data_IF_181553645608
#
_entry.id   IF_181553645608
#
_cell.length_a   1.000
_cell.length_b   1.000
_cell.length_c   1.000
_cell.angle_alpha   90.00
_cell.angle_beta   90.00
_cell.angle_gamma   90.00
#
_symmetry.space_group_name_H-M   'P 1'
#
loop_
_entity.id
_entity.type
_entity.pdbx_description
1 polymer ?
#
# COMPACT_ATOMS: atom_id res chain seq x y z
N UNK A 1 -84.35 -4.49 -20.21
CA UNK A 1 -82.67 -3.67 -21.00
C UNK A 1 -81.65 -3.24 -19.42
N UNK A 2 -81.03 -4.60 -19.59
CA UNK A 2 -79.63 -4.55 -18.43
C UNK A 2 -78.65 -3.93 -18.56
N UNK A 3 -78.68 -3.13 -17.89
CA UNK A 3 -76.59 -2.88 -18.03
C UNK A 3 -76.02 -3.36 -17.22
N UNK A 4 -75.10 -3.70 -17.67
CA UNK A 4 -73.19 -4.32 -17.21
C UNK A 4 -72.63 -3.20 -16.86
N UNK A 5 -72.25 -2.88 -15.92
CA UNK A 5 -71.30 -2.67 -15.28
C UNK A 5 -70.08 -3.25 -15.09
N UNK A 6 -69.40 -3.50 -15.91
CA UNK A 6 -67.51 -3.83 -15.35
C UNK A 6 -66.82 -3.20 -14.77
N UNK A 7 -66.45 -3.65 -13.10
CA UNK A 7 -65.46 -3.16 -12.39
C UNK A 7 -64.05 -3.68 -12.79
N UNK A 8 -63.25 -2.71 -13.31
CA UNK A 8 -62.29 -2.73 -14.04
C UNK A 8 -60.95 -2.37 -12.50
N UNK A 9 -60.32 -3.63 -11.93
CA UNK A 9 -59.80 -3.83 -10.66
C UNK A 9 -58.28 -3.64 -11.36
N UNK A 10 -57.78 -2.13 -11.32
CA UNK A 10 -56.04 -2.21 -11.47
C UNK A 10 -55.53 -2.33 -10.32
N UNK A 11 -54.50 -4.00 -10.89
CA UNK A 11 -53.78 -4.00 -9.53
C UNK A 11 -52.32 -3.50 -10.07
N UNK A 12 -52.11 -2.31 -9.38
CA UNK A 12 -50.64 -1.51 -9.44
C UNK A 12 -49.63 -2.31 -8.62
N UNK A 13 -48.97 -3.08 -9.49
CA UNK A 13 -47.62 -3.65 -9.22
C UNK A 13 -46.46 -2.26 -8.93
N UNK A 14 -46.31 -1.85 -6.96
CA UNK A 14 -45.37 -1.31 -6.88
C UNK A 14 -44.03 -2.24 -7.08
N UNK A 15 -43.39 -2.29 -7.79
CA UNK A 15 -42.06 -2.90 -7.39
C UNK A 15 -41.32 -1.82 -7.11
N UNK A 16 -40.97 -2.37 -5.66
CA UNK A 16 -40.28 -1.26 -4.87
C UNK A 16 -38.78 -1.65 -5.48
N UNK A 17 -37.99 -0.97 -6.40
CA UNK A 17 -36.63 -1.42 -6.41
C UNK A 17 -35.92 -0.78 -5.32
N UNK A 18 -35.65 -1.89 -4.28
CA UNK A 18 -35.00 -1.97 -3.02
C UNK A 18 -32.96 -1.43 -3.84
N UNK A 19 -32.74 -0.24 -4.71
CA UNK A 19 -32.01 -0.43 -4.90
C UNK A 19 -30.65 -0.01 -3.42
N UNK A 20 -30.30 -1.56 -3.37
CA UNK A 20 -29.58 -1.59 -2.02
C UNK A 20 -28.42 -0.56 -2.45
N UNK A 21 -27.94 0.64 -2.17
CA UNK A 21 -26.88 1.30 -2.04
C UNK A 21 -25.59 0.48 -1.51
N UNK A 22 -24.85 0.23 -2.25
CA UNK A 22 -23.79 -0.75 -2.16
C UNK A 22 -22.63 0.28 -2.01
N UNK A 23 -22.47 -0.02 -0.37
CA UNK A 23 -21.77 0.46 0.53
C UNK A 23 -20.33 -0.03 -0.29
N UNK A 24 -19.59 0.31 -1.24
CA UNK A 24 -18.55 0.38 -2.19
C UNK A 24 -17.10 0.49 -1.13
N UNK A 25 -16.14 -0.37 -0.78
CA UNK A 25 -15.12 -0.50 -0.51
C UNK A 25 -14.45 0.32 -1.74
N UNK A 26 -13.30 1.62 -1.18
CA UNK A 26 -12.62 2.19 -2.07
C UNK A 26 -11.68 2.07 -1.29
N UNK A 27 -10.24 1.62 -1.86
CA UNK A 27 -9.03 1.56 -1.03
C UNK A 27 -7.91 2.11 -1.52
N UNK A 28 -6.97 2.65 -1.04
CA UNK A 28 -5.80 3.76 -1.03
C UNK A 28 -4.48 3.40 -0.66
N UNK A 29 -3.29 3.21 -1.04
CA UNK A 29 -2.52 3.41 -0.47
C UNK A 29 -1.55 3.74 -1.26
N UNK A 30 -0.19 3.93 -0.94
CA UNK A 30 1.30 4.98 -1.30
C UNK A 30 1.71 3.73 -2.42
N UNK A 31 2.27 4.17 -3.43
CA UNK A 31 2.74 4.02 -4.56
C UNK A 31 3.32 2.81 -4.54
N UNK A 32 4.78 2.12 -3.40
CA UNK A 32 5.34 1.52 -2.94
C UNK A 32 4.58 -0.29 -3.00
N UNK A 33 2.90 0.15 -2.63
CA UNK A 33 2.27 -1.55 -2.04
C UNK A 33 1.11 -1.41 -3.00
N UNK A 34 0.97 -0.64 -4.22
CA UNK A 34 -0.18 -0.73 -5.32
C UNK A 34 -0.43 -2.29 -5.82
N UNK A 35 0.57 -2.88 -6.38
CA UNK A 35 0.97 -3.88 -6.64
C UNK A 35 0.06 -5.34 -5.58
N UNK A 36 0.47 -5.09 -4.68
CA UNK A 36 0.14 -5.78 -3.47
C UNK A 36 -1.35 -5.22 -3.19
N UNK A 37 -1.77 -4.10 -3.42
CA UNK A 37 -3.17 -4.08 -3.13
C UNK A 37 -4.36 -4.45 -4.07
N UNK A 38 -4.03 -4.52 -5.31
CA UNK A 38 -4.51 -4.76 -6.42
C UNK A 38 -4.34 -6.61 -6.07
N UNK A 39 -3.87 -6.93 -5.79
CA UNK A 39 -3.98 -8.44 -5.89
C UNK A 39 -4.73 -9.05 -4.19
N UNK A 40 -4.46 -8.05 -3.52
CA UNK A 40 -5.33 -8.23 -2.24
C UNK A 40 -7.09 -7.92 -3.02
N UNK A 41 -7.14 -7.12 -3.09
CA UNK A 41 -8.29 -6.86 -3.98
C UNK A 41 -9.09 -7.93 -4.98
N UNK A 42 -8.02 -7.94 -5.83
CA UNK A 42 -8.99 -9.03 -6.84
C UNK A 42 -9.02 -10.27 -6.30
N UNK A 43 -8.06 -10.98 -5.01
CA UNK A 43 -8.00 -11.93 -4.74
C UNK A 43 -9.76 -12.30 -3.71
N UNK A 44 -9.85 -10.85 -2.93
CA UNK A 44 -11.23 -10.44 -2.17
C UNK A 44 -12.17 -10.70 -3.07
N UNK A 45 -12.33 -10.23 -4.27
CA UNK A 45 -13.29 -10.05 -5.06
C UNK A 45 -13.71 -11.48 -5.46
N UNK A 46 -12.69 -12.19 -5.87
CA UNK A 46 -12.46 -13.38 -6.25
C UNK A 46 -13.37 -14.25 -4.79
N UNK A 47 -12.99 -14.26 -3.95
CA UNK A 47 -12.89 -15.22 -3.12
C UNK A 47 -14.63 -15.14 -2.59
N UNK A 48 -15.00 -13.56 -2.54
CA UNK A 48 -16.72 -13.25 -1.87
C UNK A 48 -17.10 -12.67 -2.92
N UNK A 49 -17.30 -12.35 -4.21
CA UNK A 49 -18.33 -11.84 -5.16
C UNK A 49 -18.07 -10.42 -5.18
N UNK A 50 -17.47 -9.75 -3.90
CA UNK A 50 -17.79 -8.05 -3.70
C UNK A 50 -16.92 -7.58 -4.66
N UNK A 51 -17.05 -6.25 -4.75
CA UNK A 51 -16.34 -5.41 -5.73
C UNK A 51 -15.55 -4.17 -4.64
N UNK A 52 -14.01 -3.83 -5.08
CA UNK A 52 -13.50 -2.89 -4.34
C UNK A 52 -13.02 -1.87 -5.52
N UNK A 53 -13.40 -0.63 -5.46
CA UNK A 53 -12.87 0.56 -6.38
C UNK A 53 -11.24 0.75 -5.33
N UNK A 54 -10.58 1.45 -6.38
CA UNK A 54 -8.86 1.52 -5.99
C UNK A 54 -9.38 3.04 -6.80
N UNK A 55 -8.31 3.53 -5.63
CA UNK A 55 -7.77 5.05 -5.53
C UNK A 55 -6.56 5.63 -5.65
N UNK A 56 -5.43 4.38 -6.99
CA UNK A 56 -4.17 4.99 -6.45
C UNK A 56 -3.56 6.11 -6.94
N UNK A 57 -2.81 7.03 -6.48
CA UNK A 57 -1.72 7.40 -7.06
C UNK A 57 -1.22 8.11 -6.13
N UNK A 58 0.22 8.67 -7.10
CA UNK A 58 1.52 9.43 -5.79
C UNK A 58 1.69 9.08 -4.77
N UNK A 59 2.65 9.26 -3.89
CA UNK A 59 2.73 9.11 -2.62
C UNK A 59 1.87 9.08 -1.64
N UNK A 60 2.62 8.10 0.11
CA UNK A 60 1.16 8.09 0.98
C UNK A 60 0.67 9.33 1.52
N UNK A 61 1.63 10.30 1.14
CA UNK A 61 1.54 11.70 2.06
C UNK A 61 0.59 12.44 1.53
N UNK A 62 0.44 12.16 0.34
CA UNK A 62 -0.38 13.30 -1.18
C UNK A 62 -1.95 11.65 -0.72
N UNK A 63 -2.17 11.11 -0.75
CA UNK A 63 -3.07 9.93 -0.43
C UNK A 63 -3.92 10.47 0.86
N UNK A 64 -2.75 10.15 1.97
CA UNK A 64 -3.75 10.89 3.05
C UNK A 64 -3.98 12.37 3.11
N UNK A 65 -3.63 12.97 2.45
CA UNK A 65 -4.40 14.85 2.16
C UNK A 65 -5.64 14.58 1.62
N UNK A 66 -5.54 13.75 0.76
CA UNK A 66 -6.92 13.39 -0.33
C UNK A 66 -8.04 12.56 0.83
N UNK A 67 -7.68 11.83 1.87
CA UNK A 67 -8.47 11.34 2.71
C UNK A 67 -9.52 11.89 3.26
N UNK A 68 -7.88 13.19 3.95
CA UNK A 68 -8.47 14.33 5.35
C UNK A 68 -9.45 15.67 4.16
N UNK A 69 -9.18 15.56 3.09
CA UNK A 69 -9.74 16.70 2.46
C UNK A 69 -11.19 15.97 2.20
N UNK A 70 -12.00 14.83 2.55
CA UNK A 70 -13.21 14.01 2.60
C UNK A 70 -13.24 13.20 0.90
N UNK A 71 -12.08 12.52 0.28
CA UNK A 71 -11.99 11.53 -0.84
C UNK A 71 -12.57 10.79 -0.36
N UNK A 72 -13.25 9.93 -1.53
CA UNK A 72 -14.48 8.73 -1.30
C UNK A 72 -14.08 7.59 -0.45
N UNK A 73 -12.69 7.37 -0.57
CA UNK A 73 -11.80 6.40 0.58
C UNK A 73 -12.84 6.16 1.64
N UNK A 74 -12.65 4.15 1.93
CA UNK A 74 -13.05 3.87 2.69
C UNK A 74 -12.14 3.07 3.57
N UNK A 75 -10.84 2.90 3.21
CA UNK A 75 -9.94 2.01 3.67
C UNK A 75 -8.36 2.54 3.03
N UNK A 76 -7.54 2.90 3.72
CA UNK A 76 -5.98 2.98 3.48
C UNK A 76 -5.09 2.04 4.03
N UNK A 77 -3.98 1.52 3.05
CA UNK A 77 -3.71 0.04 3.58
C UNK A 77 -2.10 1.11 2.90
N UNK A 78 -1.26 1.31 4.31
CA UNK A 78 -0.17 1.33 3.95
C UNK A 78 0.90 0.98 5.45
N UNK A 79 2.00 1.61 5.79
CA UNK A 79 2.97 1.21 7.32
C UNK A 79 1.98 1.73 8.37
N UNK A 80 1.99 1.19 9.63
CA UNK A 80 1.56 2.15 11.02
C UNK A 80 2.32 3.70 11.09
N UNK A 81 3.60 3.41 10.79
CA UNK A 81 4.58 5.02 11.17
C UNK A 81 3.54 6.09 10.20
N UNK A 82 3.27 5.95 9.18
CA UNK A 82 3.33 6.93 7.83
C UNK A 82 1.31 6.84 8.56
N UNK A 83 0.57 5.92 8.18
CA UNK A 83 -0.62 6.18 9.39
C UNK A 83 -1.14 6.89 10.67
N UNK A 84 0.18 7.02 11.34
CA UNK A 84 0.01 7.94 12.83
C UNK A 84 -0.24 9.21 12.85
N UNK A 85 0.51 9.76 11.53
CA UNK A 85 0.16 11.27 11.42
C UNK A 85 -1.49 11.19 11.27
N UNK A 86 -2.42 10.87 10.73
CA UNK A 86 -3.62 10.92 10.40
C UNK A 86 -5.01 10.49 11.05
N UNK A 87 -4.22 10.82 12.86
CA UNK A 87 -5.40 10.20 13.86
C UNK A 87 -6.59 10.83 13.34
N UNK A 88 -6.77 11.72 12.96
CA UNK A 88 -8.24 12.53 12.31
C UNK A 88 -9.11 11.93 11.70
N UNK A 89 -8.83 11.41 10.46
CA UNK A 89 -9.31 10.98 9.67
C UNK A 89 -9.59 9.48 9.58
N UNK A 90 -8.15 8.65 10.45
CA UNK A 90 -8.33 7.15 10.33
C UNK A 90 -9.02 6.85 11.53
N UNK A 91 -9.35 5.40 12.05
CA UNK A 91 -9.75 4.65 12.91
C UNK A 91 -9.15 3.53 12.89
N UNK A 92 -7.78 3.79 13.71
CA UNK A 92 -6.92 3.05 14.13
C UNK A 92 -6.96 1.73 14.73
N UNK A 93 -7.89 2.15 15.92
CA UNK A 93 -8.60 0.94 16.43
C UNK A 93 -9.32 -0.63 15.67
N UNK A 94 -10.41 -0.03 14.75
CA UNK A 94 -10.71 -0.56 13.89
C UNK A 94 -9.64 -1.47 12.93
N UNK A 95 -8.40 -0.73 12.83
CA UNK A 95 -7.39 -1.26 11.74
C UNK A 95 -7.13 -2.84 12.09
N UNK A 96 -6.45 -3.81 11.02
CA UNK A 96 -5.96 -4.65 10.89
C UNK A 96 -4.56 -4.44 10.48
N UNK A 97 -3.87 -5.67 11.20
CA UNK A 97 -2.61 -5.72 11.22
C UNK A 97 -2.09 -6.63 10.35
N UNK A 98 -1.49 -6.20 9.08
CA UNK A 98 -1.05 -7.36 8.04
C UNK A 98 0.14 -7.96 8.22
N UNK A 99 1.31 -7.18 8.75
CA UNK A 99 2.44 -8.29 9.01
C UNK A 99 3.40 -6.99 8.28
N UNK A 100 4.64 -7.74 8.87
CA UNK A 100 6.10 -6.81 8.69
C UNK A 100 6.56 -6.87 7.17
N UNK A 101 7.42 -5.95 6.71
CA UNK A 101 8.08 -5.95 5.58
C UNK A 101 9.63 -5.25 5.13
N UNK A 102 10.65 -6.30 5.05
CA UNK A 102 11.87 -5.67 5.06
C UNK A 102 12.58 -4.46 4.59
N UNK A 103 13.13 -3.14 4.74
CA UNK A 103 13.61 -2.86 4.02
C UNK A 103 14.62 -3.39 3.28
N UNK A 104 15.00 -3.37 1.77
CA UNK A 104 16.09 -3.95 1.65
C UNK A 104 16.92 -3.18 0.63
N UNK A 105 18.41 -3.48 0.68
CA UNK A 105 19.54 -2.86 -0.42
C UNK A 105 19.73 -3.79 -1.51
N UNK A 106 19.94 -2.85 -2.71
CA UNK A 106 19.91 -3.71 -3.68
C UNK A 106 21.41 -2.55 -4.18
N UNK A 107 22.06 -3.77 -4.88
CA UNK A 107 23.08 -3.30 -5.56
C UNK A 107 23.43 -3.50 -7.18
N UNK A 108 24.41 -3.31 -8.15
CA UNK A 108 24.67 -3.51 -9.40
C UNK A 108 26.11 -4.54 -9.22
N UNK A 109 26.15 -5.50 -10.22
CA UNK A 109 27.18 -6.25 -10.29
C UNK A 109 28.69 -5.80 -9.93
N UNK A 110 29.15 -6.63 -8.62
CA UNK A 110 30.87 -6.12 -8.33
C UNK A 110 30.59 -5.31 -7.31
N UNK A 111 29.45 -4.81 -6.51
CA UNK A 111 29.63 -4.22 -5.42
C UNK A 111 28.94 -4.74 -4.37
N UNK A 112 29.55 -5.13 -3.23
CA UNK A 112 29.14 -5.02 -1.99
C UNK A 112 29.10 -4.23 -0.56
N UNK A 113 30.04 -3.33 -0.69
CA UNK A 113 30.18 -2.15 -0.02
C UNK A 113 29.78 -0.98 -0.04
N UNK A 114 28.64 -0.13 0.06
CA UNK A 114 28.34 1.59 0.32
C UNK A 114 29.26 2.17 0.61
N UNK A 115 30.34 2.30 1.25
CA UNK A 115 31.43 2.97 1.90
C UNK A 115 32.59 3.01 0.78
N UNK A 116 32.89 1.95 -0.10
CA UNK A 116 33.83 1.63 -1.22
C UNK A 116 33.77 2.57 -2.32
N UNK A 117 35.13 3.31 -2.64
CA UNK A 117 35.66 3.98 -3.83
C UNK A 117 34.65 3.56 -4.88
N UNK A 118 34.37 2.56 -5.41
CA UNK A 118 33.44 1.65 -6.17
C UNK A 118 32.33 2.11 -6.28
N UNK A 119 31.83 2.33 -5.19
CA UNK A 119 30.00 3.27 -5.55
C UNK A 119 30.41 4.44 -5.36
N UNK A 120 29.92 4.87 -6.30
CA UNK A 120 29.65 6.68 -6.56
C UNK A 120 27.95 7.23 -5.89
N UNK A 121 27.04 6.45 -6.33
CA UNK A 121 25.74 6.99 -6.62
C UNK A 121 25.03 5.98 -5.80
N UNK A 122 24.01 6.02 -4.54
CA UNK A 122 23.40 5.38 -3.86
C UNK A 122 22.09 6.04 -4.29
N UNK A 123 20.78 5.34 -4.61
CA UNK A 123 19.61 5.91 -4.60
C UNK A 123 18.57 5.31 -3.32
N UNK A 124 17.92 6.74 -2.80
CA UNK A 124 16.99 6.38 -2.07
C UNK A 124 15.94 7.06 -1.98
N UNK A 125 14.47 6.34 -2.03
CA UNK A 125 13.43 6.92 -1.87
C UNK A 125 13.08 8.02 -1.49
N UNK A 126 12.08 9.41 -1.18
CA UNK A 126 12.28 10.66 -0.65
C UNK A 126 11.91 9.98 0.99
N UNK A 127 12.75 10.36 1.74
CA UNK A 127 12.51 10.02 3.53
C UNK A 127 10.98 10.83 4.03
N UNK A 128 10.92 12.05 3.42
CA UNK A 128 9.50 12.77 3.58
C UNK A 128 7.87 11.87 2.79
N UNK A 129 8.27 11.12 2.34
CA UNK A 129 6.99 11.17 0.98
C UNK A 129 6.94 9.77 0.82
N UNK A 130 7.83 9.04 1.07
CA UNK A 130 8.00 7.69 0.83
C UNK A 130 8.76 6.21 2.35
N UNK A 131 7.67 5.83 2.63
CA UNK A 131 8.01 4.28 3.46
C UNK A 131 9.04 3.92 3.33
N UNK A 132 9.93 3.37 2.68
CA UNK A 132 11.51 2.68 2.14
C UNK A 132 12.17 3.85 2.34
N UNK A 133 11.59 5.25 1.87
CA UNK A 133 12.74 6.47 2.23
C UNK A 133 13.13 6.61 3.61
N UNK A 134 12.00 6.99 4.45
CA UNK A 134 11.86 6.55 5.89
C UNK A 134 12.65 5.91 6.66
N UNK A 135 12.82 4.57 6.32
CA UNK A 135 13.04 3.37 6.97
C UNK A 135 14.80 3.52 6.09
N UNK A 136 14.65 3.86 5.07
CA UNK A 136 16.12 4.07 4.50
C UNK A 136 17.31 5.19 5.29
N UNK A 137 16.60 6.51 5.65
CA UNK A 137 17.50 6.98 6.41
C UNK A 137 17.23 6.68 7.71
N UNK A 138 16.85 6.23 8.30
CA UNK A 138 16.71 5.56 9.60
C UNK A 138 17.61 4.93 10.01
N UNK A 139 17.76 3.99 9.25
CA UNK A 139 19.26 3.01 8.89
C UNK A 139 20.49 3.28 8.85
N UNK A 140 20.22 4.35 7.66
CA UNK A 140 21.67 5.24 7.47
C UNK A 140 22.42 5.27 8.36
N UNK A 141 21.08 7.06 9.37
CA UNK A 141 21.36 7.57 10.40
C UNK A 141 21.48 6.74 11.20
N UNK A 142 21.29 5.50 12.18
CA UNK A 142 21.77 4.54 13.03
C UNK A 142 22.74 3.76 12.84
N UNK A 143 23.06 3.54 11.59
CA UNK A 143 24.12 2.59 11.58
C UNK A 143 25.90 3.76 11.14
N UNK A 144 25.75 5.05 10.96
CA UNK A 144 26.70 5.90 11.41
C UNK A 144 27.38 6.13 9.65
N UNK A 145 26.48 5.16 8.33
CA UNK A 145 26.75 5.47 6.93
C UNK A 145 26.16 6.71 6.29
N UNK A 146 25.33 7.23 7.06
CA UNK A 146 25.09 8.94 6.36
C UNK A 146 25.71 9.72 6.27
N UNK A 147 26.92 9.76 7.11
CA UNK A 147 28.03 10.76 6.90
C UNK A 147 28.78 10.44 6.12
N UNK A 148 29.58 9.25 5.62
CA UNK A 148 30.46 8.25 5.18
C UNK A 148 29.43 8.14 3.74
N UNK A 149 28.82 8.32 3.23
CA UNK A 149 27.86 8.32 1.89
C UNK A 149 27.35 9.22 1.59
N UNK A 150 27.04 10.57 2.74
CA UNK A 150 26.54 11.81 2.43
C UNK A 150 26.88 12.75 0.50
N UNK A 151 27.66 12.55 -0.02
CA UNK A 151 28.29 12.68 -1.59
C UNK A 151 27.71 11.37 -2.25
N UNK A 152 27.48 10.99 -1.93
CA UNK A 152 27.07 9.80 -3.00
C UNK A 152 25.15 9.84 -2.58
N UNK A 153 24.94 10.52 -1.67
CA UNK A 153 23.06 10.16 -1.83
C UNK A 153 22.48 10.72 -2.51
N UNK A 154 21.38 10.18 -3.80
CA UNK A 154 20.70 10.35 -4.60
C UNK A 154 19.12 10.17 -4.22
N UNK A 155 18.65 11.92 -3.92
CA UNK A 155 17.02 11.17 -3.07
C UNK A 155 16.24 11.20 -4.66
N UNK A 156 15.38 10.17 -4.63
CA UNK A 156 14.31 9.93 -6.11
C UNK A 156 12.62 9.24 -5.27
N UNK A 157 11.68 10.19 -6.01
CA UNK A 157 10.37 10.04 -5.55
C UNK A 157 9.92 8.73 -5.12
N UNK A 158 10.16 7.58 -5.36
CA UNK A 158 9.80 6.35 -5.19
C UNK A 158 10.45 5.08 -5.52
N UNK A 159 10.42 4.10 -4.73
CA UNK A 159 10.86 2.70 -5.05
C UNK A 159 11.20 2.13 -6.56
N UNK A 160 9.70 2.32 -7.42
CA UNK A 160 10.16 2.00 -8.95
C UNK A 160 11.24 2.45 -9.86
N UNK A 161 11.62 3.59 -9.39
CA UNK A 161 12.86 4.96 -9.28
C UNK A 161 14.29 4.22 -9.16
N UNK A 162 14.26 3.87 -8.25
CA UNK A 162 15.56 3.24 -7.59
C UNK A 162 15.68 2.02 -8.34
N UNK A 163 15.16 0.97 -8.21
CA UNK A 163 15.23 -0.11 -8.66
C UNK A 163 15.36 -0.07 -10.58
N UNK A 164 14.88 1.04 -11.16
CA UNK A 164 14.76 1.36 -12.25
C UNK A 164 16.17 2.15 -13.05
N UNK A 165 16.63 2.64 -12.14
CA UNK A 165 18.21 3.59 -11.56
C UNK A 165 19.27 2.17 -11.63
N UNK A 166 18.89 1.48 -10.45
CA UNK A 166 19.87 0.44 -10.21
C UNK A 166 20.65 -0.15 -11.42
N UNK A 167 19.16 -1.22 -12.18
CA UNK A 167 19.09 -1.75 -13.08
C UNK A 167 19.52 -1.47 -14.52
N UNK A 168 19.50 -0.16 -14.63
CA UNK A 168 20.60 0.72 -15.41
C UNK A 168 21.75 0.98 -15.29
N UNK A 169 22.38 0.64 -14.19
CA UNK A 169 23.70 1.11 -13.84
C UNK A 169 23.69 2.97 -13.68
N UNK A 170 22.67 3.60 -13.39
CA UNK A 170 22.45 5.42 -13.14
C UNK A 170 22.94 4.95 -12.14
N UNK A 171 22.56 4.38 -11.38
CA UNK A 171 22.93 4.19 -9.93
C UNK A 171 23.58 2.79 -9.62
N UNK A 172 24.88 3.00 -8.18
CA UNK A 172 25.61 1.69 -7.74
C UNK A 172 24.38 1.15 -6.78
N UNK A 173 23.82 1.47 -6.44
CA UNK A 173 23.42 0.56 -5.02
C UNK A 173 22.15 1.48 -4.53
N UNK A 174 20.81 1.08 -4.16
CA UNK A 174 19.65 1.87 -3.13
C UNK A 174 18.83 0.76 -2.88
N UNK A 175 17.98 1.47 -2.31
CA UNK A 175 16.72 1.10 -1.08
C UNK A 175 15.25 0.75 -1.95
N UNK A 176 15.04 -0.50 -1.13
CA UNK A 176 13.54 -0.75 -2.14
C UNK A 176 12.72 -1.84 -1.25
N UNK A 177 12.23 -2.00 -1.27
CA UNK A 177 10.99 -2.87 -1.23
C UNK A 177 11.62 -4.90 -1.66
N UNK A 178 10.98 -5.96 -0.86
CA UNK A 178 11.08 -6.77 -1.04
C UNK A 178 10.96 -7.22 -2.70
N UNK A 179 9.76 -7.25 -2.92
CA UNK A 179 8.89 -7.48 -4.11
C UNK A 179 9.44 -6.96 -5.02
N UNK A 180 10.03 -5.16 -5.14
CA UNK A 180 10.75 -4.60 -6.05
C UNK A 180 12.37 -5.79 -6.58
N UNK A 181 13.01 -6.25 -5.52
CA UNK A 181 14.21 -6.62 -5.41
C UNK A 181 14.37 -8.13 -6.19
N UNK A 182 12.80 -8.30 -5.70
CA UNK A 182 13.00 -10.10 -5.89
C UNK A 182 12.39 -9.89 -7.83
N UNK A 183 11.52 -9.09 -8.05
CA UNK A 183 11.16 -9.18 -9.83
C UNK A 183 12.50 -8.09 -10.58
N UNK A 184 13.40 -8.09 -9.92
CA UNK A 184 14.19 -6.80 -10.72
C UNK A 184 15.70 -7.88 -10.37
N UNK A 185 15.42 -9.13 -9.67
CA UNK A 185 16.70 -10.09 -9.30
C UNK A 185 17.70 -10.11 -10.29
N UNK A 186 17.40 -10.40 -11.56
CA UNK A 186 18.35 -10.72 -13.08
C UNK A 186 18.80 -9.38 -13.54
N UNK A 187 18.45 -8.20 -12.75
CA UNK A 187 19.10 -6.79 -13.46
C UNK A 187 20.02 -5.97 -12.69
N UNK A 188 20.24 -6.78 -11.66
CA UNK A 188 20.80 -6.30 -10.16
C UNK A 188 22.24 -7.67 -9.92
N UNK A 189 22.80 -7.01 -9.27
CA UNK A 189 24.11 -8.01 -8.62
C UNK A 189 23.48 -8.34 -7.90
N UNK A 190 22.61 -8.17 -6.96
CA UNK A 190 22.50 -8.62 -5.65
C UNK A 190 21.75 -8.29 -4.43
N UNK A 191 20.95 -8.12 -3.63
CA UNK A 191 19.95 -7.58 -2.46
C UNK A 191 20.05 -8.72 -1.32
N UNK A 192 20.04 -7.78 -0.12
CA UNK A 192 20.18 -8.30 1.12
C UNK A 192 18.97 -7.18 2.18
N UNK A 193 18.08 -8.22 2.95
CA UNK A 193 17.35 -7.44 3.78
C UNK A 193 18.13 -6.89 4.93
N UNK A 194 17.84 -5.58 5.11
CA UNK A 194 18.60 -4.59 6.10
C UNK A 194 17.41 -5.22 7.21
N UNK A 195 18.66 -5.50 8.31
CA UNK A 195 18.05 -6.23 9.50
C UNK A 195 17.53 -5.04 10.82
N UNK A 196 18.58 -4.35 10.84
CA UNK A 196 18.02 -3.24 12.36
C UNK A 196 18.62 -1.70 11.72
N UNK A 197 18.65 -0.69 12.72
CA UNK A 197 18.74 0.63 12.37
C UNK A 197 17.89 1.17 11.71
N UNK A 198 16.24 0.83 11.80
CA UNK A 198 15.43 1.40 11.32
C UNK A 198 14.04 0.69 12.28
N UNK A 199 13.02 1.76 12.01
CA UNK A 199 11.66 1.54 13.17
C UNK A 199 11.01 0.34 11.83
N UNK A 200 10.66 -0.58 12.32
CA UNK A 200 9.99 -2.20 11.67
C UNK A 200 8.83 -1.05 10.83
N UNK A 201 8.68 -1.77 9.25
CA UNK A 201 7.39 -1.38 8.56
C UNK A 201 6.61 -2.19 8.83
N UNK A 202 5.59 -1.79 10.09
CA UNK A 202 4.42 -2.63 10.09
C UNK A 202 3.77 -2.56 9.05
N UNK A 203 2.98 -3.13 8.39
CA UNK A 203 1.71 -2.81 7.36
C UNK A 203 0.14 -3.21 8.50
N UNK A 204 -0.52 -2.29 7.82
CA UNK A 204 -2.01 -2.00 8.56
C UNK A 204 -2.88 -1.89 7.36
N UNK A 205 -4.13 -2.25 7.33
CA UNK A 205 -5.63 -1.43 6.57
C UNK A 205 -6.17 -0.66 7.81
N UNK A 206 -6.47 0.45 7.54
CA UNK A 206 -7.45 1.22 8.43
C UNK A 206 -8.64 1.92 7.92
N UNK A 207 -9.57 1.45 8.38
CA UNK A 207 -10.76 2.27 7.88
C UNK A 207 -10.35 3.64 8.02
N UNK A 208 -11.47 4.35 7.53
CA UNK A 208 -11.39 5.91 7.64
C UNK A 208 -12.41 6.37 8.51
N UNK A 209 -12.60 7.34 9.80
CA UNK A 209 -13.85 7.79 10.32
C UNK A 209 -14.79 7.81 9.79
N UNK A 210 -16.43 7.59 10.73
CA UNK A 210 -17.03 7.67 9.81
C UNK A 210 -18.07 7.13 9.41
N UNK A 211 -19.31 6.97 8.96
CA UNK A 211 -20.25 6.03 8.63
C UNK A 211 -19.57 5.04 7.02
N UNK A 212 -18.97 5.83 6.52
CA UNK A 212 -18.55 5.10 5.29
C UNK A 212 -17.37 4.09 5.73
N UNK A 213 -16.42 4.71 6.83
CA UNK A 213 -15.07 3.40 7.20
C UNK A 213 -16.01 2.32 8.45
N UNK A 214 -17.36 2.47 8.57
CA UNK A 214 -18.32 1.48 9.57
C UNK A 214 -19.13 0.88 9.05
N UNK A 215 -19.04 0.94 7.43
CA UNK A 215 -20.04 0.25 6.84
C UNK A 215 -19.55 -1.62 6.70
N UNK A 216 -20.75 -2.40 7.04
CA UNK A 216 -20.47 -3.62 6.68
C UNK A 216 -19.61 -4.09 5.37
N UNK A 217 -19.61 -3.92 4.59
CA UNK A 217 -18.61 -4.27 3.54
C UNK A 217 -17.27 -3.66 3.88
N UNK A 218 -16.98 -2.34 4.64
CA UNK A 218 -15.73 -2.13 4.86
C UNK A 218 -15.32 -3.49 5.98
N UNK A 219 -15.85 -3.73 6.77
CA UNK A 219 -15.89 -4.82 7.88
C UNK A 219 -15.73 -5.94 7.27
N UNK A 220 -16.37 -6.24 6.51
CA UNK A 220 -16.07 -7.45 5.71
C UNK A 220 -14.80 -7.82 5.23
N UNK A 221 -14.30 -6.57 4.33
CA UNK A 221 -13.19 -6.60 3.64
C UNK A 221 -11.83 -6.50 4.93
N UNK A 222 -11.39 -5.54 5.84
CA UNK A 222 -11.18 -5.69 6.65
C UNK A 222 -10.91 -7.06 7.54
N UNK A 223 -11.79 -7.62 8.02
CA UNK A 223 -11.76 -9.59 8.39
C UNK A 223 -11.67 -10.24 7.59
N UNK A 224 -11.58 -10.20 5.78
CA UNK A 224 -10.67 -10.74 5.11
C UNK A 224 -9.45 -10.30 5.22
N UNK A 225 -8.71 -9.48 5.53
CA UNK A 225 -7.62 -8.99 5.02
C UNK A 225 -6.61 -9.53 6.26
N UNK A 226 -7.59 -10.07 7.43
CA UNK A 226 -7.20 -10.43 8.53
C UNK A 226 -6.77 -12.07 8.55
N UNK A 227 -7.56 -12.43 7.54
CA UNK A 227 -7.36 -13.85 7.34
C UNK A 227 -6.58 -14.44 6.45
N UNK A 228 -5.83 -16.53 6.51
CA UNK A 228 -4.98 -16.91 6.21
C UNK A 228 -4.75 -16.82 4.33
N UNK A 229 -6.77 -16.35 4.07
CA UNK A 229 -6.35 -16.70 2.59
C UNK A 229 -5.86 -14.96 2.38
N UNK A 230 -5.84 -13.98 2.46
CA UNK A 230 -5.06 -12.98 2.70
C UNK A 230 -3.25 -12.87 3.19
N UNK A 231 -2.57 -13.91 4.00
CA UNK A 231 -1.92 -14.25 3.85
C UNK A 231 -0.92 -14.42 2.88
N UNK A 232 -1.74 -15.83 1.81
CA UNK A 232 -0.72 -16.15 0.78
C UNK A 232 -0.38 -14.87 -0.15
N UNK A 233 -1.87 -14.04 -0.06
CA UNK A 233 -1.11 -12.90 -0.95
C UNK A 233 0.06 -11.89 -0.55
N UNK A 234 0.07 -12.04 0.88
CA UNK A 234 0.95 -11.22 1.35
C UNK A 234 2.26 -11.37 1.31
N UNK A 235 2.15 -12.87 1.75
CA UNK A 235 3.82 -13.65 1.45
C UNK A 235 4.12 -13.28 0.05
N UNK A 236 3.86 -13.06 -0.88
CA UNK A 236 4.39 -13.11 -2.38
C UNK A 236 4.79 -11.48 -2.22
N UNK A 237 4.61 -10.70 -1.55
CA UNK A 237 4.81 -9.11 -1.49
C UNK A 237 5.75 -9.50 -0.48
N UNK A 238 6.19 -10.26 0.57
CA UNK A 238 7.21 -9.55 1.34
C UNK A 238 6.72 -9.28 2.52
N UNK A 239 5.30 -9.29 3.05
CA UNK A 239 4.99 -9.07 4.28
C UNK A 239 4.61 -10.68 4.52
N UNK A 240 4.72 -10.84 6.15
CA UNK A 240 4.84 -12.09 6.88
C UNK A 240 4.15 -11.37 8.50
N UNK A 241 3.58 -11.82 8.64
CA UNK A 241 2.65 -11.74 10.10
C UNK A 241 3.69 -12.33 11.48
#
# INVERSE_FOLDING_TARGET
>A
MKLFTSTLITAAAALTLAGAAQAQVTVTTGGGYIKMVEALTVQYEKDTGAKVEKAFGGNIGQMLAQVESGSPVTVVISDATSLKKFTKALNADAGVRLGDTPLILIWRKGLTDLTSDAVKRVAMPDPKAAVYGRAAKEYLDGSGLAEKIAGKLNVVSMVPQVMSYVSRAEMDAGFVNLLAARQGKDKIGGFVAVKEGYEPIRMTAQPVKGAAGEADDVKAFLTWLGSPKADAVLEKFGVSR
#
